data_IF_707852609268
#
_entry.id   IF_707852609268
#
_cell.length_a   1.000
_cell.length_b   1.000
_cell.length_c   1.000
_cell.angle_alpha   90.00
_cell.angle_beta   90.00
_cell.angle_gamma   90.00
#
_symmetry.space_group_name_H-M   'P 1'
#
loop_
_entity.id
_entity.type
_entity.pdbx_description
1 polymer ?
#
# COMPACT_ATOMS: atom_id res chain seq x y z
N UNK A 1 1.44 -9.00 -3.83
CA UNK A 1 1.16 -8.93 -5.18
C UNK A 1 0.79 -7.88 -5.59
N UNK A 2 1.21 -7.14 -6.65
CA UNK A 2 0.48 -6.13 -7.02
C UNK A 2 -1.16 -6.15 -8.36
N UNK A 3 -2.05 -6.06 -9.23
CA UNK A 3 -2.94 -5.95 -9.77
C UNK A 3 -2.01 -6.26 -11.26
N UNK A 4 -1.87 -7.52 -12.24
CA UNK A 4 -1.99 -7.69 -13.59
C UNK A 4 -1.90 -6.72 -14.50
N UNK A 5 -2.84 -5.59 -14.25
CA UNK A 5 -2.96 -4.55 -15.13
C UNK A 5 -1.64 -3.48 -14.98
N UNK A 6 -1.24 -3.30 -14.33
CA UNK A 6 0.14 -2.50 -14.27
C UNK A 6 0.97 -3.37 -13.86
N UNK A 7 1.50 -4.89 -14.38
CA UNK A 7 2.34 -5.31 -14.85
C UNK A 7 2.61 -6.53 -13.37
N UNK A 8 3.49 -7.11 -13.66
CA UNK A 8 3.40 -8.47 -12.07
C UNK A 8 4.22 -7.86 -11.38
N UNK A 9 4.10 -6.84 -10.43
CA UNK A 9 5.00 -6.58 -9.25
C UNK A 9 4.94 -7.48 -8.04
N UNK A 10 5.94 -7.49 -7.28
CA UNK A 10 5.97 -7.88 -5.84
C UNK A 10 6.24 -6.76 -5.15
N UNK A 11 5.64 -6.99 -3.75
CA UNK A 11 6.46 -5.90 -3.40
C UNK A 11 7.03 -6.53 -1.63
N UNK A 12 8.24 -6.58 -1.21
CA UNK A 12 8.48 -6.97 -0.19
C UNK A 12 9.11 -5.68 0.64
N UNK A 13 9.17 -5.67 2.19
CA UNK A 13 10.00 -4.94 3.27
C UNK A 13 10.53 -5.87 4.06
N UNK A 14 11.17 -4.96 5.20
CA UNK A 14 11.93 -5.96 6.26
C UNK A 14 12.40 -4.83 7.18
N UNK A 15 13.10 -5.40 8.03
CA UNK A 15 13.73 -4.61 9.48
C UNK A 15 15.07 -3.96 9.32
N UNK A 16 15.40 -3.68 7.89
CA UNK A 16 16.43 -3.11 6.66
C UNK A 16 16.56 -1.95 6.94
N UNK A 17 14.72 -1.74 7.13
CA UNK A 17 13.81 -0.46 6.97
C UNK A 17 13.76 -0.18 5.45
N UNK A 18 13.82 -1.38 4.49
CA UNK A 18 13.47 -0.74 3.17
C UNK A 18 12.23 -1.33 2.72
N UNK A 19 11.47 -0.79 1.74
CA UNK A 19 10.38 -1.38 0.54
C UNK A 19 11.19 -1.47 -0.62
N UNK A 20 10.77 -2.58 -1.16
CA UNK A 20 11.47 -3.35 -2.23
C UNK A 20 10.71 -3.48 -3.58
N UNK A 21 10.15 -2.69 -4.48
CA UNK A 21 9.87 -3.34 -5.59
C UNK A 21 10.13 -3.99 -6.75
N UNK A 22 10.12 -5.10 -6.66
CA UNK A 22 10.05 -6.15 -7.70
C UNK A 22 9.25 -5.93 -9.02
N UNK A 23 9.76 -5.89 -10.56
CA UNK A 23 8.61 -6.11 -11.52
C UNK A 23 9.06 -7.53 -12.15
N UNK A 24 8.21 -8.27 -12.29
CA UNK A 24 8.60 -9.37 -13.51
C UNK A 24 8.90 -9.03 -14.89
N UNK A 25 10.07 -9.21 -15.69
CA UNK A 25 10.27 -8.81 -16.81
C UNK A 25 10.09 -10.12 -18.02
N UNK A 26 9.54 -10.25 -18.79
CA UNK A 26 9.03 -11.21 -19.82
C UNK A 26 10.76 -11.65 -20.90
N UNK A 27 10.94 -12.10 -20.04
CA UNK A 27 11.98 -13.05 -21.40
C UNK A 27 11.51 -13.22 -22.57
N UNK A 28 11.85 -12.40 -23.88
CA UNK A 28 11.52 -12.67 -24.97
C UNK A 28 11.93 -14.44 -25.41
N UNK A 29 11.36 -14.91 -26.04
CA UNK A 29 11.48 -16.51 -26.20
C UNK A 29 13.06 -16.24 -27.61
N UNK A 30 13.99 -16.64 -26.62
CA UNK A 30 15.50 -16.50 -27.09
C UNK A 30 16.67 -17.68 -26.31
N UNK A 31 16.19 -18.68 -26.40
CA UNK A 31 17.43 -19.60 -26.36
C UNK A 31 18.76 -19.07 -25.23
N UNK A 32 19.03 -20.52 -24.15
CA UNK A 32 20.53 -20.37 -23.65
C UNK A 32 20.00 -21.82 -22.73
N UNK A 33 20.56 -22.95 -22.72
CA UNK A 33 20.72 -24.20 -22.25
C UNK A 33 21.02 -24.01 -20.72
N UNK A 34 20.55 -23.44 -19.14
CA UNK A 34 21.08 -24.18 -18.41
C UNK A 34 19.96 -23.90 -17.31
N UNK A 35 19.67 -25.23 -16.94
CA UNK A 35 18.26 -25.45 -16.08
C UNK A 35 17.81 -24.57 -15.01
N UNK A 36 17.38 -23.67 -14.98
CA UNK A 36 16.86 -22.68 -14.04
C UNK A 36 15.77 -21.59 -14.91
N UNK A 37 14.38 -22.48 -14.98
CA UNK A 37 12.81 -21.75 -15.34
C UNK A 37 12.92 -21.03 -14.73
N UNK A 38 13.52 -19.77 -14.50
CA UNK A 38 12.88 -18.72 -13.45
C UNK A 38 12.45 -17.46 -13.62
N UNK A 39 11.09 -17.03 -13.54
CA UNK A 39 11.02 -15.63 -14.05
C UNK A 39 11.86 -14.67 -13.55
N UNK A 40 12.22 -13.40 -14.98
CA UNK A 40 13.15 -12.47 -14.34
C UNK A 40 12.73 -11.57 -13.59
N UNK A 41 13.32 -11.22 -12.25
CA UNK A 41 12.42 -10.40 -11.19
C UNK A 41 13.68 -9.56 -11.10
N UNK A 42 13.20 -8.31 -11.72
CA UNK A 42 14.11 -6.79 -11.81
C UNK A 42 13.57 -6.22 -10.23
N UNK A 43 14.61 -5.68 -10.12
CA UNK A 43 14.06 -4.26 -8.71
C UNK A 43 14.03 -3.35 -9.18
N UNK A 44 12.98 -2.19 -9.08
CA UNK A 44 12.18 -1.50 -9.86
C UNK A 44 12.28 -0.16 -8.84
N UNK A 45 12.28 -0.35 -7.41
CA UNK A 45 11.90 0.99 -6.32
C UNK A 45 12.80 0.20 -5.46
N UNK A 46 13.40 1.19 -4.28
CA UNK A 46 14.47 0.84 -3.34
C UNK A 46 14.17 2.09 -2.64
N UNK A 47 13.34 1.93 -1.27
CA UNK A 47 13.34 3.09 -0.03
C UNK A 47 14.51 3.03 0.59
N UNK A 48 14.75 4.14 1.25
CA UNK A 48 15.53 4.59 2.11
C UNK A 48 15.44 5.64 3.26
N UNK A 49 14.20 5.88 3.23
CA UNK A 49 13.79 6.72 3.86
C UNK A 49 12.93 6.50 5.54
N UNK A 50 12.80 5.51 5.65
CA UNK A 50 11.84 4.78 7.03
C UNK A 50 13.19 4.70 8.37
N UNK A 51 12.54 5.23 8.83
CA UNK A 51 13.51 5.24 10.12
C UNK A 51 13.94 4.38 11.10
N UNK A 52 12.87 3.21 10.71
CA UNK A 52 13.29 2.21 11.67
C UNK A 52 12.34 0.96 10.53
N UNK A 53 12.14 -0.57 11.31
CA UNK A 53 11.91 -1.48 10.40
C UNK A 53 10.23 -1.26 9.70
N UNK A 54 9.92 -1.92 8.29
CA UNK A 54 9.49 -2.07 8.04
C UNK A 54 8.28 -3.42 8.19
N UNK A 55 7.58 -2.60 8.85
CA UNK A 55 6.36 -4.65 9.64
C UNK A 55 5.63 -4.80 8.51
N UNK A 56 4.95 -4.30 7.14
CA UNK A 56 4.01 -4.50 6.12
C UNK A 56 3.98 -3.66 5.21
N UNK A 57 3.40 -4.27 3.78
CA UNK A 57 3.31 -3.64 2.85
C UNK A 57 2.04 -4.00 2.45
N UNK A 58 1.19 -3.48 1.92
CA UNK A 58 -0.16 -3.52 1.32
C UNK A 58 -0.53 -2.97 -0.03
N UNK A 59 -0.57 -3.52 -1.44
CA UNK A 59 -0.99 -2.65 -2.58
C UNK A 59 -2.38 -2.56 -2.02
N UNK A 60 -2.67 -1.10 -2.76
CA UNK A 60 -4.29 -0.69 -3.05
C UNK A 60 -4.96 -1.16 -4.02
N UNK A 61 -6.22 -1.48 -3.73
CA UNK A 61 -7.43 -1.88 -5.17
C UNK A 61 -7.03 -1.45 -6.41
N UNK A 62 -7.04 -1.85 -6.97
CA UNK A 62 -6.37 -1.61 -8.82
C UNK A 62 -6.92 -0.18 -9.33
N UNK A 63 -8.24 -0.40 -8.55
CA UNK A 63 -8.85 0.92 -9.17
C UNK A 63 -8.54 2.27 -9.08
N UNK A 64 -7.77 2.41 -8.09
CA UNK A 64 -6.88 3.90 -7.67
C UNK A 64 -6.13 3.84 -8.39
N UNK A 65 -5.04 2.67 -8.76
CA UNK A 65 -3.80 2.71 -9.20
C UNK A 65 -3.00 2.00 -8.64
N UNK A 66 -1.83 1.70 -9.21
CA UNK A 66 -0.83 1.09 -8.36
C UNK A 66 -0.14 1.77 -7.35
N UNK A 67 -0.91 1.63 -6.20
CA UNK A 67 -0.20 2.41 -4.67
C UNK A 67 -0.26 1.61 -4.05
N UNK A 68 1.23 1.59 -3.15
CA UNK A 68 1.79 0.54 -2.42
C UNK A 68 1.73 1.74 -0.85
N UNK A 69 0.92 0.82 0.14
CA UNK A 69 1.59 1.62 1.69
C UNK A 69 2.44 0.48 2.28
N UNK A 70 3.09 1.14 3.06
CA UNK A 70 4.01 0.70 3.80
C UNK A 70 3.59 1.31 5.40
N UNK A 71 3.75 0.32 6.60
CA UNK A 71 3.94 0.65 7.87
C UNK A 71 5.29 0.35 8.39
N UNK A 72 5.93 1.56 9.39
CA UNK A 72 7.07 1.10 9.88
C UNK A 72 6.93 1.14 11.25
N UNK A 73 7.90 0.92 12.11
CA UNK A 73 8.04 1.08 13.11
C UNK A 73 8.79 2.92 14.21
N UNK A 74 8.66 3.53 12.48
CA UNK A 74 9.41 4.45 13.15
C UNK A 74 7.76 5.46 13.31
N UNK A 75 6.32 4.85 13.41
CA UNK A 75 5.84 5.73 13.42
C UNK A 75 4.84 5.98 12.51
N UNK A 76 5.37 5.76 11.08
CA UNK A 76 4.72 6.51 10.11
C UNK A 76 4.45 5.14 9.21
N UNK A 77 3.24 6.00 7.78
CA UNK A 77 3.29 5.06 7.31
C UNK A 77 3.49 6.21 5.72
N UNK A 78 3.80 5.06 4.98
CA UNK A 78 4.18 5.74 3.79
C UNK A 78 3.18 5.19 2.59
N UNK A 79 2.96 6.05 1.33
CA UNK A 79 2.47 5.87 0.04
C UNK A 79 3.47 5.97 -0.89
N UNK A 80 3.32 4.79 -1.43
CA UNK A 80 4.18 4.72 -3.26
C UNK A 80 3.63 4.96 -4.10
N UNK A 81 3.91 5.62 -5.60
CA UNK A 81 2.73 5.46 -6.73
C UNK A 81 3.69 5.70 -7.35
N UNK A 82 4.23 4.72 -8.51
CA UNK A 82 4.50 4.80 -9.73
C UNK A 82 3.88 5.92 -10.77
N UNK A 83 4.25 7.57 -11.11
CA UNK A 83 3.38 8.04 -12.15
C UNK A 83 3.68 7.58 -12.99
N UNK A 84 2.80 7.29 -14.08
CA UNK A 84 3.22 6.73 -15.49
C UNK A 84 3.44 8.35 -16.61
N UNK A 85 3.14 9.07 -16.16
CA UNK A 85 3.34 10.74 -16.73
C UNK A 85 4.87 10.72 -16.52
N UNK A 86 5.45 10.45 -15.45
CA UNK A 86 6.86 11.12 -15.76
C UNK A 86 7.73 10.39 -14.92
N UNK A 87 7.21 8.81 -15.04
CA UNK A 87 8.31 8.01 -15.07
C UNK A 87 9.18 7.55 -14.14
N UNK A 88 8.31 8.21 -12.88
CA UNK A 88 8.65 8.24 -11.46
C UNK A 88 7.68 8.11 -10.82
N UNK A 89 8.75 7.02 -9.44
CA UNK A 89 8.36 6.96 -7.91
C UNK A 89 7.95 8.04 -6.76
N UNK A 90 6.56 8.41 -6.73
CA UNK A 90 6.38 9.11 -5.67
C UNK A 90 5.96 8.77 -4.08
N UNK A 91 6.68 9.36 -3.35
CA UNK A 91 6.81 9.18 -1.90
C UNK A 91 5.62 10.12 -1.32
N UNK A 92 4.72 9.69 -0.30
CA UNK A 92 4.40 10.74 0.64
C UNK A 92 4.25 10.09 2.26
N UNK A 93 4.72 10.63 3.00
CA UNK A 93 4.23 9.85 4.08
C UNK A 93 3.49 10.80 5.32
N UNK A 94 3.01 10.17 6.65
CA UNK A 94 2.65 10.54 7.61
C UNK A 94 2.66 9.68 8.95
N UNK A 95 2.95 10.71 10.16
CA UNK A 95 3.02 9.94 11.08
C UNK A 95 1.05 9.58 11.82
N UNK A 96 1.04 8.00 11.54
CA UNK A 96 -0.10 7.52 12.24
C UNK A 96 -0.07 7.14 13.64
N UNK A 97 1.27 6.61 14.29
CA UNK A 97 1.13 6.11 15.63
C UNK A 97 2.27 6.06 16.22
N UNK A 98 1.93 6.98 17.30
CA UNK A 98 3.16 7.41 18.23
C UNK A 98 4.57 5.86 18.85
N UNK A 99 4.13 4.75 19.16
CA UNK A 99 4.86 3.65 18.88
C UNK A 99 5.21 2.74 18.02
N UNK A 100 4.93 2.91 16.74
CA UNK A 100 5.15 2.56 15.95
C UNK A 100 4.25 1.75 15.06
N UNK A 101 3.43 1.34 13.68
CA UNK A 101 3.28 1.03 12.90
C UNK A 101 3.94 -0.34 12.32
N UNK A 102 2.60 -1.63 12.54
CA UNK A 102 2.54 -2.94 12.75
C UNK A 102 2.05 -3.14 11.28
N UNK A 103 0.41 -2.78 11.11
CA UNK A 103 -0.31 -3.49 9.74
C UNK A 103 -1.12 -1.92 9.54
N UNK A 104 -0.82 -2.65 8.17
CA UNK A 104 -1.79 -1.58 6.96
C UNK A 104 -2.59 -2.48 6.32
N UNK A 105 -4.05 -2.12 6.02
CA UNK A 105 -4.73 -2.38 4.76
C UNK A 105 -5.57 -1.40 4.35
N UNK A 106 -5.99 -1.61 2.91
CA UNK A 106 -6.97 -0.73 2.07
C UNK A 106 -7.90 -0.95 2.39
N UNK A 107 -8.94 0.20 2.27
CA UNK A 107 -10.45 -0.08 2.02
C UNK A 107 -10.90 -0.49 0.74
N UNK A 108 -11.80 -1.25 0.54
CA UNK A 108 -12.19 -1.65 -1.02
C UNK A 108 -12.08 -0.20 -2.03
N UNK A 109 -12.52 -0.51 -3.20
CA UNK A 109 -12.48 0.74 -4.13
C UNK A 109 -14.44 1.53 -4.25
N UNK A 110 -14.61 0.05 -4.17
CA UNK A 110 -16.44 0.29 -4.37
C UNK A 110 -17.14 0.91 -3.31
N UNK A 111 -17.62 1.81 -3.11
CA UNK A 111 -18.78 2.09 -2.01
C UNK A 111 -19.89 0.80 -2.27
N UNK A 112 -20.45 0.96 -1.15
CA UNK A 112 -21.69 0.36 -0.80
C UNK A 112 -22.90 -0.10 -2.16
N UNK A 113 -23.36 1.62 -2.39
CA UNK A 113 -23.96 1.87 -3.71
C UNK A 113 -23.85 1.50 -4.69
N UNK A 114 -22.35 1.16 -5.06
CA UNK A 114 -22.27 0.40 -6.50
C UNK A 114 -22.48 -0.86 -6.42
N UNK A 115 -22.49 -1.98 -5.23
CA UNK A 115 -23.51 -3.15 -5.04
C UNK A 115 -24.53 -3.34 -4.86
N UNK A 116 -25.08 -2.30 -4.56
CA UNK A 116 -26.62 -2.53 -4.51
C UNK A 116 -27.39 -2.29 -5.68
N UNK A 117 -27.09 -1.31 -6.85
CA UNK A 117 -27.66 -0.75 -7.90
C UNK A 117 -26.96 -1.60 -8.61
N UNK A 118 -28.28 -2.60 -9.76
CA UNK A 118 -28.08 -2.86 -10.95
C UNK A 118 -26.80 -2.35 -12.21
N UNK A 119 -26.89 -2.82 -13.61
CA UNK A 119 -25.73 -2.18 -13.92
C UNK A 119 -26.00 -0.38 -14.86
N UNK A 120 -25.02 0.22 -13.56
CA UNK A 120 -24.75 1.99 -13.70
C UNK A 120 -24.84 2.41 -14.85
N UNK A 121 -25.96 2.94 -15.23
CA UNK A 121 -26.06 4.20 -16.63
C UNK A 121 -24.42 4.90 -15.92
N UNK A 122 -24.35 5.12 -15.27
CA UNK A 122 -23.14 5.98 -14.73
C UNK A 122 -21.80 4.73 -14.76
N UNK A 123 -20.61 5.38 -15.06
CA UNK A 123 -19.43 4.36 -14.70
C UNK A 123 -18.81 4.73 -13.49
N UNK A 124 -18.65 3.25 -12.79
CA UNK A 124 -18.43 3.17 -11.16
C UNK A 124 -17.51 4.35 -11.01
N UNK A 125 -18.11 5.31 -10.03
CA UNK A 125 -17.67 6.45 -9.03
C UNK A 125 -16.76 5.95 -8.01
N UNK A 126 -15.36 5.85 -8.23
CA UNK A 126 -14.59 5.37 -7.05
C UNK A 126 -14.87 6.19 -5.35
N UNK A 127 -15.24 5.76 -4.71
CA UNK A 127 -14.74 6.43 -3.45
C UNK A 127 -13.60 6.58 -3.12
N UNK A 128 -13.59 7.86 -1.70
CA UNK A 128 -12.21 8.19 -1.49
C UNK A 128 -11.46 6.97 -1.18
N UNK A 129 -9.93 7.29 -1.52
CA UNK A 129 -8.85 5.97 -0.67
C UNK A 129 -8.97 6.06 0.98
N UNK A 130 -9.12 5.16 1.28
CA UNK A 130 -8.97 4.44 2.85
C UNK A 130 -8.16 3.37 3.27
N UNK A 131 -7.06 3.73 4.23
CA UNK A 131 -6.26 2.77 4.93
C UNK A 131 -7.01 2.43 6.28
N UNK A 132 -6.91 1.50 6.84
CA UNK A 132 -6.40 1.03 8.61
C UNK A 132 -5.10 1.21 8.64
N UNK A 133 -4.79 1.12 9.79
CA UNK A 133 -3.51 0.68 10.50
C UNK A 133 -3.38 0.31 12.10
N UNK A 134 -2.95 -0.45 12.21
CA UNK A 134 -2.63 -0.83 13.72
C UNK A 134 -1.31 -0.41 14.26
N UNK A 135 -1.51 0.08 15.43
CA UNK A 135 0.14 0.51 16.00
C UNK A 135 0.35 -0.70 17.35
N UNK A 136 1.56 -0.23 18.03
CA UNK A 136 1.77 -0.24 18.87
C UNK A 136 1.98 0.17 20.99
N UNK A 137 0.82 1.31 20.02
CA UNK A 137 0.09 1.97 20.83
C UNK A 137 -1.70 1.46 21.43
N UNK A 138 -1.85 0.43 20.52
CA UNK A 138 -2.75 -0.12 20.76
C UNK A 138 -3.77 0.55 19.98
N UNK A 139 -3.62 1.21 18.86
CA UNK A 139 -5.31 2.06 18.43
C UNK A 139 -5.04 1.42 17.12
N UNK A 140 -6.14 1.13 16.89
CA UNK A 140 -6.53 1.66 15.25
C UNK A 140 -7.12 2.86 14.88
N UNK A 141 -6.31 3.09 14.24
CA UNK A 141 -6.60 4.02 13.57
C UNK A 141 -7.34 3.91 11.52
N UNK A 142 -8.48 5.00 11.00
CA UNK A 142 -8.95 4.86 10.07
C UNK A 142 -8.75 6.28 9.47
N UNK A 143 -7.88 5.81 8.63
CA UNK A 143 -7.72 7.25 7.49
C UNK A 143 -8.10 7.39 6.04
N UNK A 144 -8.34 9.09 5.75
CA UNK A 144 -8.78 8.55 4.56
C UNK A 144 -7.75 10.01 3.68
N UNK A 145 -7.90 9.86 2.47
CA UNK A 145 -6.92 10.80 1.73
C UNK A 145 -7.90 11.59 1.08
N UNK A 146 -7.68 13.14 1.60
CA UNK A 146 -8.47 14.52 1.08
C UNK A 146 -7.43 14.64 0.09
N UNK A 147 -8.60 15.06 -1.36
CA UNK A 147 -8.00 15.30 -2.29
C UNK A 147 -7.73 17.29 -2.66
N UNK A 148 -8.57 17.52 -1.20
CA UNK A 148 -8.36 19.31 -1.21
C UNK A 148 -6.91 19.88 -0.31
N UNK A 149 -6.23 19.06 0.12
CA UNK A 149 -5.76 19.26 0.94
C UNK A 149 -4.56 18.75 0.60
N UNK A 150 -4.43 17.20 -0.52
CA UNK A 150 -3.14 16.20 -0.65
C UNK A 150 -2.70 15.76 0.51
N UNK A 151 -3.32 15.10 1.42
CA UNK A 151 -3.05 14.62 3.03
C UNK A 151 -4.37 13.39 3.25
N UNK A 152 -3.26 12.69 3.59
CA UNK A 152 -4.14 11.70 4.86
C UNK A 152 -4.94 11.98 6.11
N UNK A 153 -5.91 11.83 6.49
CA UNK A 153 -6.33 12.50 7.81
C UNK A 153 -7.06 11.29 8.48
N UNK A 154 -7.09 11.58 9.62
CA UNK A 154 -7.68 10.55 10.72
C UNK A 154 -8.89 11.05 10.75
N UNK A 155 -10.27 9.28 10.50
CA UNK A 155 -11.39 10.00 10.36
C UNK A 155 -12.09 9.21 11.75
N UNK A 156 -11.42 8.06 12.35
CA UNK A 156 -11.95 7.51 13.09
C UNK A 156 -10.64 6.89 13.89
N UNK A 157 -10.89 6.47 14.95
CA UNK A 157 -10.27 5.20 15.99
C UNK A 157 -10.67 4.69 16.69
N UNK A 158 -9.98 3.60 16.97
CA UNK A 158 -10.47 2.59 18.47
C UNK A 158 -9.18 2.57 18.92
N UNK A 159 -9.40 2.70 20.44
CA UNK A 159 -8.31 3.07 21.11
C UNK A 159 -9.09 1.70 22.32
N UNK A 160 -7.92 1.71 23.68
CA UNK A 160 -7.97 0.99 24.73
C UNK A 160 -9.48 0.74 25.21
N UNK A 161 -9.90 2.21 25.69
CA UNK A 161 -11.28 2.19 26.09
C UNK A 161 -12.50 1.54 25.33
N UNK A 162 -12.26 1.50 24.01
CA UNK A 162 -12.96 0.89 22.74
C UNK A 162 -12.83 -0.31 22.33
N UNK A 163 -11.77 -0.72 22.08
CA UNK A 163 -11.31 -1.88 21.48
C UNK A 163 -10.21 -2.35 22.08
N UNK A 164 -8.85 -2.81 21.39
CA UNK A 164 -7.58 -3.84 21.87
C UNK A 164 -7.10 -3.00 23.10
N UNK A 165 -6.80 -3.58 23.87
CA UNK A 165 -5.74 -3.57 25.37
C UNK A 165 -3.93 -3.64 24.86
N UNK A 166 -3.64 -4.33 23.68
CA UNK A 166 -2.24 -4.73 23.26
C UNK A 166 -1.73 -4.22 22.25
N UNK A 167 -0.82 -4.62 21.49
CA UNK A 167 -0.36 -4.18 20.23
C UNK A 167 -1.03 -5.05 19.18
N UNK A 168 -1.44 -4.19 17.99
CA UNK A 168 -2.33 -4.53 17.12
C UNK A 168 -1.33 -4.86 15.44
N UNK A 169 -1.41 -6.22 15.14
CA UNK A 169 -0.70 -6.59 13.68
C UNK A 169 -1.66 -6.93 13.14
#
# INVERSE_FOLDING_TARGET
WSHPKFGNCLASCGYDKRVIVWKEMSMGHGGGAHGGQGENWQMVYKSEDHGASVNGVAWAPWEYGPYLASASSDGKIAILHHSTADQQWLRTEFHAHANGVNAVSWAPAATPVVLASGPATQGPSLGPMRIVSGGSDNQVKLWQYEDRSQKWVERAGIDANNGHTDVIR
#
